data_IF_033403290513
#
_entry.id   IF_033403290513
#
_cell.length_a   1.000
_cell.length_b   1.000
_cell.length_c   1.000
_cell.angle_alpha   90.00
_cell.angle_beta   90.00
_cell.angle_gamma   90.00
#
_symmetry.space_group_name_H-M   'P 1'
#
loop_
_entity.id
_entity.type
_entity.pdbx_description
1 polymer ?
2 polymer ?
3 polymer ?
4 polymer ?
#
loop_
_entity_poly.entity_id
_entity_poly.type
_entity_poly.pdbx_seq_one_letter_code
_entity_poly.pdbx_strand_id
2 'polydeoxyribonucleotide' '(DG)(DG)(DC)(DA)(DG)(DT)(DG)(DT)(DT)(DT)(DT)(DC)(DA)(DC)(DT)(DT)(DT)(DC)(DA)(DC)(DC)(DT)(DG)(DA)(DA)(DC)(DC)(DG)(DG)(DT)(DT)(DT)(DC)(DT)(DC)(DA)(DC)(DA)(DG)(DC)' ?
3 'polydeoxyribonucleotide' '(DG)(DC)(DT)(DG)(DT)(DG)(DA)(DG)(DA)(DA)(DA)(DC)(DC)(DG)' ?
4 'polyribonucleotide' 'CUUUUUGACGAAAAACUCGCCUCAGAAGAUAGGGAGAGUCUAAACGGACGUGGAAGUCGAGGCGCUCUUCGGGGUGCUGAGACUGUGGAAGCGUCAAGACCACCUGCGAGUCAUCGUAGAGGGUCACCGUAGAUGAGUAAUCAUCUGCCCAUCUAUUGCAUUAUGCACGCGAAAGCGUGUGCAUGGGUGGUUCCCGGUUCAGGUGAAAGUGAAA' ?
#
# COMPACT_ATOMS: atom_id res chain seq x y z
N UNK A 11 -13.59 -16.60 12.99
CA UNK A 11 -13.96 -17.68 12.07
C UNK A 11 -13.38 -17.43 10.68
N UNK A 12 -12.17 -16.90 10.62
CA UNK A 12 -11.54 -16.52 9.37
C UNK A 12 -10.51 -17.58 8.96
N UNK A 13 -10.64 -18.08 7.75
CA UNK A 13 -9.66 -18.96 7.13
C UNK A 13 -8.84 -18.13 6.16
N UNK A 14 -8.01 -18.79 5.36
CA UNK A 14 -7.27 -18.10 4.32
C UNK A 14 -6.86 -19.11 3.27
N UNK A 15 -7.45 -19.01 2.08
CA UNK A 15 -7.08 -19.90 0.97
C UNK A 15 -5.91 -19.27 0.24
N UNK A 16 -4.73 -19.83 0.43
CA UNK A 16 -3.51 -19.29 -0.14
C UNK A 16 -3.22 -20.06 -1.43
N UNK A 17 -3.51 -19.45 -2.56
CA UNK A 17 -3.18 -20.02 -3.85
C UNK A 17 -1.84 -19.52 -4.31
N UNK A 18 -1.16 -20.33 -5.10
CA UNK A 18 0.01 -19.88 -5.83
C UNK A 18 -0.45 -19.41 -7.20
N UNK A 19 -0.25 -18.14 -7.50
CA UNK A 19 -0.71 -17.57 -8.76
C UNK A 19 0.04 -18.19 -9.92
N UNK A 20 -0.56 -18.06 -11.11
CA UNK A 20 0.07 -18.46 -12.36
C UNK A 20 -0.04 -17.33 -13.37
N UNK A 21 0.58 -16.18 -13.11
CA UNK A 21 0.41 -15.01 -13.97
C UNK A 21 1.27 -15.14 -15.22
N UNK A 22 1.18 -14.13 -16.08
CA UNK A 22 1.98 -14.03 -17.29
C UNK A 22 2.71 -12.69 -17.29
N UNK A 23 3.42 -12.41 -18.39
CA UNK A 23 4.27 -11.22 -18.44
C UNK A 23 3.45 -9.95 -18.22
N UNK A 24 2.31 -9.84 -18.90
CA UNK A 24 1.49 -8.64 -18.80
C UNK A 24 0.95 -8.45 -17.39
N UNK A 25 0.83 -9.52 -16.62
CA UNK A 25 0.32 -9.42 -15.25
C UNK A 25 1.43 -9.29 -14.22
N UNK A 26 2.57 -9.98 -14.45
CA UNK A 26 3.71 -9.80 -13.56
C UNK A 26 4.25 -8.37 -13.64
N UNK A 27 4.19 -7.75 -14.82
CA UNK A 27 4.61 -6.35 -14.93
C UNK A 27 3.77 -5.46 -14.02
N UNK A 28 2.45 -5.66 -14.01
CA UNK A 28 1.58 -4.88 -13.15
C UNK A 28 1.81 -5.20 -11.68
N UNK A 29 2.14 -6.46 -11.37
CA UNK A 29 2.46 -6.81 -9.98
C UNK A 29 3.73 -6.12 -9.49
N UNK A 30 4.78 -6.11 -10.33
CA UNK A 30 6.00 -5.38 -10.01
C UNK A 30 5.74 -3.88 -9.86
N UNK A 31 4.96 -3.29 -10.77
CA UNK A 31 4.62 -1.88 -10.64
C UNK A 31 3.84 -1.61 -9.35
N UNK A 32 2.98 -2.55 -8.97
CA UNK A 32 2.19 -2.37 -7.76
C UNK A 32 3.06 -2.41 -6.51
N UNK A 33 3.98 -3.37 -6.43
CA UNK A 33 4.85 -3.44 -5.25
C UNK A 33 5.80 -2.25 -5.23
N UNK A 34 6.27 -1.81 -6.40
CA UNK A 34 7.07 -0.60 -6.45
C UNK A 34 6.34 0.62 -5.95
N UNK A 35 5.07 0.78 -6.35
CA UNK A 35 4.28 1.93 -5.90
C UNK A 35 4.03 1.87 -4.40
N UNK A 36 3.71 0.68 -3.87
CA UNK A 36 3.49 0.55 -2.44
C UNK A 36 4.77 0.86 -1.66
N UNK A 37 5.91 0.37 -2.15
CA UNK A 37 7.18 0.67 -1.50
C UNK A 37 7.48 2.16 -1.53
N UNK A 38 7.20 2.83 -2.65
CA UNK A 38 7.53 4.25 -2.78
C UNK A 38 6.67 5.08 -1.83
N UNK A 39 5.38 4.76 -1.72
CA UNK A 39 4.54 5.48 -0.75
C UNK A 39 4.94 5.17 0.69
N UNK A 40 5.32 3.91 0.95
CA UNK A 40 5.83 3.54 2.28
C UNK A 40 7.03 4.39 2.64
N UNK A 41 7.97 4.54 1.70
CA UNK A 41 9.16 5.34 1.94
C UNK A 41 8.82 6.80 2.18
N UNK A 42 7.90 7.39 1.39
CA UNK A 42 7.62 8.80 1.64
C UNK A 42 7.03 8.99 3.03
N UNK A 43 6.09 8.11 3.42
CA UNK A 43 5.46 8.28 4.73
C UNK A 43 6.46 8.10 5.86
N UNK A 44 7.31 7.07 5.78
CA UNK A 44 8.28 6.83 6.84
C UNK A 44 9.29 7.98 6.92
N UNK A 45 9.72 8.51 5.77
CA UNK A 45 10.64 9.66 5.79
C UNK A 45 9.99 10.87 6.46
N UNK A 46 8.73 11.15 6.10
CA UNK A 46 8.05 12.28 6.73
C UNK A 46 8.02 12.11 8.25
N UNK A 47 7.67 10.90 8.70
CA UNK A 47 7.61 10.66 10.14
C UNK A 47 8.99 10.76 10.78
N UNK A 48 10.03 10.29 10.08
CA UNK A 48 11.37 10.23 10.63
C UNK A 48 11.94 11.62 10.85
N UNK A 49 11.90 12.48 9.82
CA UNK A 49 12.34 13.85 10.03
C UNK A 49 11.25 14.76 10.63
N UNK A 50 10.12 14.24 11.08
CA UNK A 50 9.34 14.96 12.07
C UNK A 50 9.83 14.62 13.48
N UNK A 51 10.05 13.33 13.74
CA UNK A 51 10.49 12.92 15.08
C UNK A 51 11.92 13.36 15.39
N UNK A 52 12.76 13.56 14.37
CA UNK A 52 14.08 14.13 14.63
C UNK A 52 13.96 15.51 15.27
N UNK A 53 13.11 16.36 14.70
CA UNK A 53 12.83 17.66 15.31
C UNK A 53 12.18 17.49 16.67
N UNK A 54 11.28 16.51 16.81
CA UNK A 54 10.66 16.25 18.11
C UNK A 54 11.71 16.02 19.19
N UNK A 55 12.64 15.11 18.94
CA UNK A 55 13.65 14.79 19.95
C UNK A 55 14.66 15.90 20.14
N UNK A 56 14.99 16.65 19.08
CA UNK A 56 15.86 17.81 19.25
C UNK A 56 15.23 18.83 20.18
N UNK A 57 13.94 19.13 19.98
CA UNK A 57 13.25 20.06 20.88
C UNK A 57 13.20 19.52 22.30
N UNK A 58 12.89 18.22 22.45
CA UNK A 58 12.81 17.65 23.79
C UNK A 58 14.14 17.72 24.52
N UNK A 59 15.24 17.42 23.83
CA UNK A 59 16.57 17.51 24.45
C UNK A 59 16.94 18.95 24.76
N UNK A 60 16.65 19.88 23.85
CA UNK A 60 17.03 21.28 24.07
C UNK A 60 16.20 21.93 25.18
N UNK A 61 15.01 21.42 25.47
CA UNK A 61 14.26 21.88 26.62
C UNK A 61 14.48 21.03 27.86
N UNK A 62 15.33 19.99 27.76
CA UNK A 62 15.63 19.16 28.91
C UNK A 62 16.70 19.75 29.81
N UNK A 63 17.38 20.81 29.38
CA UNK A 63 18.38 21.46 30.22
C UNK A 63 17.74 21.99 31.50
N UNK A 64 16.57 22.62 31.38
CA UNK A 64 15.78 23.01 32.53
C UNK A 64 14.81 21.89 32.88
N UNK A 65 14.77 21.53 34.15
CA UNK A 65 13.95 20.41 34.59
C UNK A 65 12.48 20.67 34.30
N UNK A 66 11.81 19.69 33.68
CA UNK A 66 10.40 19.79 33.33
C UNK A 66 9.72 18.47 33.67
N UNK A 67 8.40 18.53 33.82
CA UNK A 67 7.60 17.36 34.14
C UNK A 67 7.08 16.73 32.84
N UNK A 68 6.17 15.77 32.97
CA UNK A 68 5.55 15.13 31.82
C UNK A 68 4.20 15.72 31.45
N UNK A 69 3.45 16.24 32.42
CA UNK A 69 2.15 16.82 32.12
C UNK A 69 2.30 18.18 31.46
N UNK A 70 3.29 18.97 31.90
CA UNK A 70 3.47 20.31 31.34
C UNK A 70 3.86 20.25 29.86
N UNK A 71 4.81 19.37 29.52
CA UNK A 71 5.22 19.24 28.13
C UNK A 71 4.09 18.67 27.29
N UNK A 72 3.31 17.76 27.86
CA UNK A 72 2.15 17.22 27.13
C UNK A 72 1.13 18.32 26.84
N UNK A 73 0.85 19.17 27.83
CA UNK A 73 -0.08 20.28 27.61
C UNK A 73 0.47 21.26 26.57
N UNK A 74 1.77 21.54 26.61
CA UNK A 74 2.36 22.43 25.63
C UNK A 74 2.25 21.84 24.22
N UNK A 75 2.54 20.55 24.07
CA UNK A 75 2.44 19.91 22.76
C UNK A 75 1.00 19.88 22.27
N UNK A 76 0.05 19.67 23.18
CA UNK A 76 -1.36 19.74 22.80
C UNK A 76 -1.74 21.14 22.33
N UNK A 77 -1.24 22.17 23.02
CA UNK A 77 -1.47 23.54 22.59
C UNK A 77 -0.79 23.87 21.27
N UNK A 78 0.27 23.13 20.92
CA UNK A 78 0.95 23.30 19.64
C UNK A 78 0.40 22.39 18.55
N UNK A 79 -0.88 22.03 18.61
CA UNK A 79 -1.53 21.19 17.61
C UNK A 79 -2.41 22.00 16.66
N UNK A 80 -2.19 23.31 16.57
CA UNK A 80 -2.99 24.16 15.69
C UNK A 80 -2.11 24.99 14.76
N UNK A 81 -0.89 25.29 15.19
CA UNK A 81 0.05 26.07 14.40
C UNK A 81 1.39 25.37 14.37
N UNK A 82 2.13 25.60 13.28
CA UNK A 82 3.43 24.97 13.04
C UNK A 82 3.29 23.45 13.05
N UNK A 83 2.60 22.95 12.03
CA UNK A 83 2.19 21.56 11.93
C UNK A 83 3.37 20.59 11.87
N UNK A 84 4.59 21.11 11.97
CA UNK A 84 5.77 20.25 12.01
C UNK A 84 5.82 19.36 13.25
N UNK A 85 4.99 19.64 14.26
CA UNK A 85 4.90 18.82 15.46
C UNK A 85 3.75 17.82 15.39
N UNK A 86 3.43 17.33 14.19
CA UNK A 86 2.29 16.45 13.99
C UNK A 86 2.69 15.24 13.17
N UNK A 87 2.02 14.12 13.43
CA UNK A 87 2.20 12.89 12.68
C UNK A 87 0.89 12.54 11.97
N UNK A 88 1.02 11.89 10.82
CA UNK A 88 -0.12 11.66 9.94
C UNK A 88 -0.35 10.18 9.71
N UNK A 89 -1.63 9.80 9.59
CA UNK A 89 -2.03 8.43 9.30
C UNK A 89 -1.91 8.17 7.81
N UNK A 90 -2.51 7.08 7.33
CA UNK A 90 -2.49 6.79 5.90
C UNK A 90 -3.39 7.74 5.13
N UNK A 91 -4.60 7.99 5.64
CA UNK A 91 -5.55 8.81 4.89
C UNK A 91 -5.17 10.29 4.88
N UNK A 92 -4.81 10.83 6.03
CA UNK A 92 -4.47 12.25 6.11
C UNK A 92 -3.24 12.55 5.26
N UNK A 93 -2.19 11.73 5.40
CA UNK A 93 -1.02 11.95 4.57
C UNK A 93 -1.33 11.76 3.10
N UNK A 94 -2.15 10.77 2.76
CA UNK A 94 -2.54 10.57 1.38
C UNK A 94 -3.14 11.83 0.81
N UNK A 95 -4.24 12.27 1.41
CA UNK A 95 -4.94 13.46 0.92
C UNK A 95 -4.01 14.67 0.85
N UNK A 96 -3.15 14.85 1.86
CA UNK A 96 -2.40 16.10 1.97
C UNK A 96 -1.14 16.13 1.12
N UNK A 97 -0.49 14.99 0.86
CA UNK A 97 0.81 15.00 0.19
C UNK A 97 0.95 14.05 -0.99
N UNK A 98 -0.03 13.18 -1.26
CA UNK A 98 0.11 12.22 -2.36
C UNK A 98 -0.56 12.72 -3.64
N UNK A 99 -1.82 13.12 -3.57
CA UNK A 99 -2.50 13.62 -4.75
C UNK A 99 -2.01 15.02 -5.16
N UNK A 100 -1.54 15.88 -4.26
CA UNK A 100 -0.67 16.96 -4.70
C UNK A 100 0.49 16.49 -5.58
N UNK A 101 1.16 15.41 -5.20
CA UNK A 101 2.27 14.94 -6.02
C UNK A 101 1.78 14.22 -7.28
N UNK A 102 0.61 13.59 -7.20
CA UNK A 102 -0.01 13.05 -8.42
C UNK A 102 -0.31 14.17 -9.40
N UNK A 103 -0.85 15.29 -8.91
CA UNK A 103 -1.09 16.45 -9.76
C UNK A 103 0.22 17.05 -10.28
N UNK A 104 1.27 17.01 -9.47
CA UNK A 104 2.58 17.48 -9.93
C UNK A 104 3.08 16.64 -11.09
N UNK A 105 2.95 15.31 -10.99
CA UNK A 105 3.29 14.43 -12.10
C UNK A 105 2.43 14.72 -13.32
N UNK A 106 1.12 14.89 -13.10
CA UNK A 106 0.19 15.16 -14.20
C UNK A 106 0.56 16.44 -14.93
N UNK A 107 0.83 17.51 -14.19
CA UNK A 107 1.29 18.75 -14.79
C UNK A 107 2.61 18.55 -15.51
N UNK A 108 3.50 17.72 -14.97
CA UNK A 108 4.73 17.41 -15.67
C UNK A 108 4.50 16.68 -16.99
N UNK A 109 3.37 15.99 -17.15
CA UNK A 109 2.97 15.57 -18.49
C UNK A 109 2.12 16.60 -19.22
N UNK A 110 1.25 17.33 -18.50
CA UNK A 110 0.46 18.39 -19.12
C UNK A 110 1.32 19.55 -19.60
N UNK A 111 2.64 19.49 -19.38
CA UNK A 111 3.54 20.54 -19.83
C UNK A 111 4.70 19.97 -20.64
N UNK A 112 4.60 18.73 -21.12
CA UNK A 112 5.61 18.13 -21.98
C UNK A 112 4.88 17.48 -23.16
N UNK A 113 3.60 17.85 -23.33
CA UNK A 113 2.73 17.16 -24.29
C UNK A 113 3.34 17.11 -25.68
N UNK A 114 3.55 18.26 -26.30
CA UNK A 114 4.18 18.33 -27.62
C UNK A 114 5.25 19.43 -27.58
N UNK A 115 6.46 19.06 -27.17
CA UNK A 115 7.58 19.97 -27.19
C UNK A 115 7.63 20.87 -25.97
N UNK A 116 8.70 20.75 -25.18
CA UNK A 116 8.93 21.60 -24.01
C UNK A 116 10.33 21.29 -23.50
N UNK A 117 10.69 21.89 -22.36
CA UNK A 117 11.95 21.59 -21.71
C UNK A 117 11.68 20.67 -20.53
N UNK A 118 12.05 19.40 -20.60
CA UNK A 118 11.74 18.47 -19.50
C UNK A 118 12.76 18.55 -18.38
N UNK A 119 13.98 18.98 -18.70
CA UNK A 119 15.02 19.06 -17.68
C UNK A 119 14.67 20.04 -16.56
N UNK A 120 14.06 21.18 -16.91
CA UNK A 120 13.61 22.12 -15.89
C UNK A 120 12.36 21.63 -15.18
N UNK A 121 11.67 20.64 -15.74
CA UNK A 121 10.45 20.11 -15.15
C UNK A 121 10.71 18.79 -14.42
N UNK A 122 11.45 17.88 -15.03
CA UNK A 122 11.74 16.58 -14.43
C UNK A 122 13.15 16.17 -14.79
N UNK A 123 14.01 16.04 -13.79
CA UNK A 123 15.38 15.58 -13.97
C UNK A 123 15.68 14.47 -12.98
N UNK A 124 16.57 13.56 -13.38
CA UNK A 124 16.94 12.41 -12.54
C UNK A 124 18.12 12.74 -11.64
N UNK A 125 18.03 13.86 -10.91
CA UNK A 125 19.07 14.25 -9.96
C UNK A 125 18.56 14.24 -8.53
N UNK A 126 17.48 14.96 -8.24
CA UNK A 126 16.87 14.96 -6.92
C UNK A 126 15.75 13.94 -6.80
N UNK A 127 15.48 13.18 -7.85
CA UNK A 127 14.40 12.19 -7.86
C UNK A 127 14.77 11.09 -8.84
N UNK A 128 14.70 9.85 -8.39
CA UNK A 128 15.18 8.70 -9.15
C UNK A 128 14.17 8.19 -10.18
N UNK A 129 13.19 9.00 -10.54
CA UNK A 129 12.18 8.59 -11.52
C UNK A 129 12.56 9.12 -12.90
N UNK A 130 12.59 8.24 -13.89
CA UNK A 130 12.90 8.67 -15.25
C UNK A 130 11.83 9.61 -15.80
N UNK A 131 10.57 9.29 -15.55
CA UNK A 131 9.45 10.10 -15.98
C UNK A 131 8.36 10.01 -14.92
N UNK A 132 7.47 11.00 -14.84
CA UNK A 132 6.40 10.94 -13.84
C UNK A 132 5.47 9.75 -14.08
N UNK A 133 5.16 9.04 -13.01
CA UNK A 133 4.24 7.91 -13.10
C UNK A 133 3.29 7.75 -11.92
N UNK A 134 3.29 8.67 -10.95
CA UNK A 134 2.54 8.44 -9.72
C UNK A 134 1.05 8.70 -9.88
N UNK A 135 0.64 9.41 -10.93
CA UNK A 135 -0.78 9.69 -11.13
C UNK A 135 -1.50 8.56 -11.86
N UNK A 136 -0.79 7.78 -12.68
CA UNK A 136 -1.35 6.64 -13.38
C UNK A 136 -1.28 5.35 -12.57
N UNK A 137 -1.18 5.46 -11.25
CA UNK A 137 -1.08 4.30 -10.37
C UNK A 137 -2.40 4.09 -9.64
N UNK A 138 -2.79 2.84 -9.49
CA UNK A 138 -4.09 2.51 -8.91
C UNK A 138 -4.17 2.99 -7.47
N UNK A 139 -5.34 3.48 -7.08
CA UNK A 139 -5.51 4.04 -5.74
C UNK A 139 -5.33 2.97 -4.68
N UNK A 140 -5.83 1.76 -4.92
CA UNK A 140 -5.74 0.68 -3.93
C UNK A 140 -4.29 0.32 -3.64
N UNK A 141 -3.51 0.10 -4.70
CA UNK A 141 -2.12 -0.27 -4.54
C UNK A 141 -1.34 0.83 -3.83
N UNK A 142 -1.55 2.08 -4.24
CA UNK A 142 -0.85 3.19 -3.61
C UNK A 142 -1.17 3.28 -2.14
N UNK A 143 -2.46 3.22 -1.78
CA UNK A 143 -2.85 3.37 -0.38
C UNK A 143 -2.46 2.14 0.44
N UNK A 144 -2.13 1.01 -0.21
CA UNK A 144 -1.62 -0.13 0.56
C UNK A 144 -0.31 0.19 1.26
N UNK A 145 0.60 0.89 0.58
CA UNK A 145 1.83 1.31 1.23
C UNK A 145 1.60 2.23 2.40
N UNK A 146 0.64 3.16 2.25
CA UNK A 146 0.25 3.99 3.38
C UNK A 146 -0.25 3.13 4.54
N UNK A 147 -1.04 2.11 4.23
CA UNK A 147 -1.53 1.18 5.25
C UNK A 147 -0.36 0.58 6.03
N UNK A 148 0.61 0.03 5.31
CA UNK A 148 1.73 -0.65 5.95
C UNK A 148 2.57 0.30 6.78
N UNK A 149 2.89 1.47 6.24
CA UNK A 149 3.74 2.42 6.96
C UNK A 149 3.06 2.93 8.22
N UNK A 150 1.78 3.31 8.12
CA UNK A 150 1.04 3.75 9.29
C UNK A 150 0.97 2.64 10.32
N UNK A 151 0.77 1.40 9.88
CA UNK A 151 0.74 0.27 10.80
C UNK A 151 2.07 0.12 11.54
N UNK A 152 3.19 0.21 10.82
CA UNK A 152 4.50 0.06 11.45
C UNK A 152 4.74 1.15 12.49
N UNK A 153 4.44 2.40 12.14
CA UNK A 153 4.71 3.49 13.07
C UNK A 153 3.80 3.43 14.30
N UNK A 154 2.51 3.12 14.10
CA UNK A 154 1.63 2.96 15.26
C UNK A 154 2.05 1.76 16.10
N UNK A 155 2.53 0.71 15.46
CA UNK A 155 3.01 -0.46 16.17
C UNK A 155 4.18 -0.11 17.07
N UNK A 156 5.11 0.72 16.58
CA UNK A 156 6.26 1.06 17.40
C UNK A 156 5.89 2.02 18.52
N UNK A 157 5.07 3.03 18.24
CA UNK A 157 4.65 3.93 19.31
C UNK A 157 3.71 3.27 20.30
N UNK A 158 3.14 2.11 19.97
CA UNK A 158 2.44 1.31 20.96
C UNK A 158 3.39 0.39 21.72
N UNK A 159 4.43 -0.10 21.05
CA UNK A 159 5.44 -0.92 21.73
C UNK A 159 6.16 -0.13 22.80
N UNK A 160 6.46 1.14 22.53
CA UNK A 160 7.21 1.96 23.48
C UNK A 160 6.43 2.15 24.78
N UNK A 161 5.26 2.78 24.70
CA UNK A 161 4.61 3.29 25.90
C UNK A 161 4.18 2.20 26.89
N UNK A 162 3.14 1.43 26.57
CA UNK A 162 2.64 0.46 27.53
C UNK A 162 1.97 -0.79 27.03
N UNK A 163 1.97 -1.04 25.72
CA UNK A 163 1.02 -1.99 25.14
C UNK A 163 1.66 -3.30 24.68
N UNK A 164 2.64 -3.24 23.79
CA UNK A 164 3.15 -4.46 23.16
C UNK A 164 4.16 -5.14 24.06
N UNK A 165 3.87 -6.37 24.46
CA UNK A 165 4.79 -7.14 25.28
C UNK A 165 5.96 -7.66 24.44
N UNK A 166 7.02 -8.04 25.12
CA UNK A 166 8.21 -8.55 24.48
C UNK A 166 9.33 -7.53 24.44
N UNK A 167 10.27 -7.76 23.52
CA UNK A 167 11.43 -6.89 23.38
C UNK A 167 11.04 -5.56 22.77
N UNK A 168 11.94 -4.58 22.93
CA UNK A 168 11.79 -3.29 22.27
C UNK A 168 11.89 -3.47 20.76
N UNK A 169 11.04 -2.77 20.02
CA UNK A 169 10.91 -3.03 18.58
C UNK A 169 11.54 -1.91 17.76
N UNK A 170 12.84 -2.03 17.51
CA UNK A 170 13.54 -1.37 16.41
C UNK A 170 13.19 0.06 16.08
N UNK A 171 13.35 0.40 14.80
CA UNK A 171 12.88 1.63 14.17
C UNK A 171 12.46 1.25 12.76
N UNK A 172 11.48 1.96 12.18
CA UNK A 172 11.02 1.60 10.83
C UNK A 172 12.12 1.82 9.81
N UNK A 173 12.47 0.74 9.11
CA UNK A 173 13.55 0.77 8.14
C UNK A 173 13.01 0.98 6.73
N UNK A 174 13.70 1.83 5.97
CA UNK A 174 13.33 2.06 4.58
C UNK A 174 13.42 0.76 3.79
N UNK A 175 12.36 0.44 3.06
CA UNK A 175 12.37 -0.76 2.24
C UNK A 175 13.26 -0.54 1.01
N UNK A 176 13.75 -1.65 0.47
CA UNK A 176 14.63 -1.62 -0.68
C UNK A 176 14.24 -2.73 -1.64
N UNK A 177 14.74 -2.62 -2.87
CA UNK A 177 14.49 -3.62 -3.90
C UNK A 177 15.43 -4.80 -3.66
N UNK A 178 14.90 -5.87 -3.07
CA UNK A 178 15.68 -7.07 -2.80
C UNK A 178 16.18 -7.23 -1.38
N UNK A 179 15.77 -6.37 -0.46
CA UNK A 179 16.21 -6.47 0.93
C UNK A 179 15.00 -6.66 1.84
N UNK A 180 13.85 -6.14 1.42
CA UNK A 180 12.63 -6.21 2.21
C UNK A 180 11.56 -7.02 1.48
N UNK A 181 10.35 -7.00 2.02
CA UNK A 181 9.24 -7.80 1.53
C UNK A 181 8.40 -7.01 0.53
N UNK A 182 7.92 -7.71 -0.51
CA UNK A 182 7.07 -7.13 -1.55
C UNK A 182 5.68 -7.74 -1.43
N UNK A 183 4.67 -6.91 -1.14
CA UNK A 183 3.32 -7.42 -0.95
C UNK A 183 2.32 -6.27 -0.84
N UNK A 184 1.13 -6.46 -1.41
CA UNK A 184 0.07 -5.45 -1.29
C UNK A 184 -1.30 -6.12 -1.12
N UNK A 185 -2.20 -5.40 -0.48
CA UNK A 185 -3.54 -5.88 -0.16
C UNK A 185 -4.58 -5.06 -0.91
N UNK A 186 -5.51 -5.74 -1.57
CA UNK A 186 -6.59 -5.09 -2.33
C UNK A 186 -7.92 -5.59 -1.79
N UNK A 187 -8.82 -4.70 -1.36
CA UNK A 187 -10.02 -5.12 -0.63
C UNK A 187 -11.29 -5.27 -1.47
N UNK A 188 -12.34 -5.79 -0.81
CA UNK A 188 -13.72 -5.63 -1.24
C UNK A 188 -14.23 -4.29 -0.74
N UNK A 189 -15.36 -3.79 -1.28
CA UNK A 189 -16.35 -4.28 -2.25
C UNK A 189 -15.97 -4.14 -3.72
N UNK A 190 -14.70 -4.35 -4.05
CA UNK A 190 -14.34 -4.54 -5.44
C UNK A 190 -14.67 -5.96 -5.88
N UNK A 191 -14.63 -6.18 -7.18
CA UNK A 191 -15.08 -7.44 -7.77
C UNK A 191 -13.95 -8.45 -7.77
N UNK A 192 -14.11 -9.52 -7.01
CA UNK A 192 -13.11 -10.57 -6.85
C UNK A 192 -13.82 -11.85 -6.44
N UNK A 193 -13.26 -12.98 -6.83
CA UNK A 193 -13.82 -14.26 -6.42
C UNK A 193 -13.57 -15.33 -7.45
N UNK A 194 -13.98 -16.54 -7.08
CA UNK A 194 -13.79 -17.76 -7.85
C UNK A 194 -15.00 -18.01 -8.75
N UNK A 195 -15.14 -19.24 -9.23
CA UNK A 195 -16.27 -19.71 -10.04
C UNK A 195 -17.58 -19.10 -9.58
N UNK A 196 -18.31 -18.51 -10.52
CA UNK A 196 -19.50 -17.76 -10.23
C UNK A 196 -19.34 -16.26 -10.18
N UNK A 197 -18.31 -15.70 -10.82
CA UNK A 197 -18.04 -14.27 -10.80
C UNK A 197 -17.74 -13.80 -12.22
N UNK A 198 -18.00 -12.51 -12.47
CA UNK A 198 -17.90 -11.93 -13.79
C UNK A 198 -16.49 -11.39 -14.07
N UNK A 199 -16.24 -11.11 -15.35
CA UNK A 199 -14.94 -10.67 -15.84
C UNK A 199 -14.85 -9.13 -15.83
N UNK A 200 -13.81 -8.61 -16.48
CA UNK A 200 -13.56 -7.18 -16.59
C UNK A 200 -13.78 -6.73 -18.03
N UNK A 201 -14.39 -5.56 -18.20
CA UNK A 201 -14.64 -5.03 -19.54
C UNK A 201 -13.35 -4.50 -20.14
N UNK A 202 -13.00 -4.99 -21.33
CA UNK A 202 -11.87 -4.49 -22.07
C UNK A 202 -10.63 -5.37 -22.03
N UNK A 203 -10.55 -6.28 -21.07
CA UNK A 203 -9.38 -7.15 -20.98
C UNK A 203 -9.37 -8.12 -22.17
N UNK A 204 -8.21 -8.71 -22.47
CA UNK A 204 -8.16 -9.64 -23.61
C UNK A 204 -9.10 -10.83 -23.49
N UNK A 205 -9.53 -11.17 -22.28
CA UNK A 205 -10.52 -12.22 -22.08
C UNK A 205 -11.96 -11.70 -22.23
N UNK A 206 -12.15 -10.39 -22.29
CA UNK A 206 -13.45 -9.84 -22.64
C UNK A 206 -13.55 -9.51 -24.13
N UNK A 207 -12.41 -9.39 -24.81
CA UNK A 207 -12.43 -9.30 -26.27
C UNK A 207 -12.99 -10.58 -26.89
N UNK A 208 -12.62 -11.74 -26.33
CA UNK A 208 -13.20 -13.01 -26.76
C UNK A 208 -14.65 -13.16 -26.35
N UNK A 209 -15.16 -12.28 -25.48
CA UNK A 209 -16.56 -12.25 -25.12
C UNK A 209 -16.93 -13.05 -23.89
N UNK A 210 -15.97 -13.76 -23.28
CA UNK A 210 -16.29 -14.62 -22.15
C UNK A 210 -16.65 -13.74 -20.94
N UNK A 211 -17.72 -14.11 -20.24
CA UNK A 211 -18.32 -13.23 -19.25
C UNK A 211 -18.26 -13.75 -17.82
N UNK A 212 -18.25 -15.07 -17.61
CA UNK A 212 -18.28 -15.61 -16.26
C UNK A 212 -17.28 -16.76 -16.15
N UNK A 213 -16.77 -16.96 -14.93
CA UNK A 213 -15.86 -18.07 -14.65
C UNK A 213 -16.69 -19.33 -14.47
N UNK A 214 -16.37 -20.36 -15.26
CA UNK A 214 -17.15 -21.60 -15.26
C UNK A 214 -16.26 -22.82 -15.03
N UNK A 215 -15.20 -22.67 -14.25
CA UNK A 215 -14.35 -23.79 -13.85
C UNK A 215 -13.72 -23.47 -12.50
N UNK A 216 -12.72 -24.26 -12.12
CA UNK A 216 -12.17 -24.22 -10.78
C UNK A 216 -10.69 -23.85 -10.75
N UNK A 217 -10.20 -23.14 -11.76
CA UNK A 217 -8.79 -22.79 -11.81
C UNK A 217 -8.62 -21.33 -12.26
N UNK A 218 -9.43 -20.44 -11.70
CA UNK A 218 -9.35 -19.02 -11.98
C UNK A 218 -9.88 -18.24 -10.78
N UNK A 219 -9.29 -17.08 -10.51
CA UNK A 219 -9.80 -16.16 -9.52
C UNK A 219 -9.85 -14.77 -10.14
N UNK A 220 -10.67 -13.92 -9.54
CA UNK A 220 -10.91 -12.57 -10.05
C UNK A 220 -10.14 -11.59 -9.18
N UNK A 221 -9.25 -10.82 -9.80
CA UNK A 221 -8.40 -9.87 -9.08
C UNK A 221 -8.58 -8.49 -9.69
N UNK A 222 -9.64 -7.79 -9.25
CA UNK A 222 -9.92 -6.38 -9.52
C UNK A 222 -9.45 -5.90 -10.88
N UNK A 223 -8.70 -4.80 -10.90
CA UNK A 223 -8.25 -4.17 -12.13
C UNK A 223 -7.12 -4.92 -12.81
N UNK A 224 -6.67 -6.03 -12.22
CA UNK A 224 -5.60 -6.84 -12.81
C UNK A 224 -6.12 -7.88 -13.79
N UNK A 225 -7.44 -8.05 -13.89
CA UNK A 225 -8.04 -9.07 -14.73
C UNK A 225 -8.50 -10.27 -13.94
N UNK A 226 -8.51 -11.44 -14.58
CA UNK A 226 -8.75 -12.71 -13.90
C UNK A 226 -7.49 -13.55 -14.07
N UNK A 227 -6.97 -14.06 -12.97
CA UNK A 227 -5.66 -14.72 -12.96
C UNK A 227 -5.85 -16.17 -12.55
N UNK A 228 -5.08 -17.05 -13.18
CA UNK A 228 -5.11 -18.48 -12.95
C UNK A 228 -4.47 -18.81 -11.60
N UNK A 229 -4.55 -20.09 -11.21
CA UNK A 229 -3.95 -20.60 -9.99
C UNK A 229 -3.30 -21.95 -10.27
N UNK A 230 -2.39 -22.34 -9.37
CA UNK A 230 -1.84 -23.69 -9.39
C UNK A 230 -2.75 -24.67 -8.64
N UNK A 231 -3.50 -24.17 -7.68
CA UNK A 231 -4.41 -24.97 -6.87
C UNK A 231 -5.69 -25.25 -7.65
N UNK A 232 -6.71 -25.72 -6.92
CA UNK A 232 -8.06 -25.83 -7.41
C UNK A 232 -8.97 -25.05 -6.48
N UNK A 233 -10.00 -24.43 -7.05
CA UNK A 233 -10.89 -23.57 -6.29
C UNK A 233 -12.18 -24.28 -5.88
N UNK A 234 -12.25 -25.60 -6.02
CA UNK A 234 -13.44 -26.33 -5.57
C UNK A 234 -13.71 -26.18 -4.09
N UNK A 235 -12.73 -26.29 -3.18
CA UNK A 235 -13.03 -25.97 -1.76
C UNK A 235 -13.48 -24.54 -1.56
N UNK A 236 -12.90 -23.59 -2.30
CA UNK A 236 -13.30 -22.19 -2.17
C UNK A 236 -14.74 -21.98 -2.60
N UNK A 237 -15.13 -22.53 -3.75
CA UNK A 237 -16.49 -22.35 -4.25
C UNK A 237 -17.49 -23.11 -3.39
N UNK A 238 -17.10 -24.28 -2.87
CA UNK A 238 -18.02 -25.02 -2.01
C UNK A 238 -18.18 -24.33 -0.66
N UNK A 239 -17.16 -23.62 -0.20
CA UNK A 239 -17.34 -22.76 0.97
C UNK A 239 -18.20 -21.56 0.64
N UNK A 240 -18.04 -21.00 -0.56
CA UNK A 240 -18.83 -19.84 -0.97
C UNK A 240 -20.31 -20.18 -1.01
N UNK A 241 -20.64 -21.36 -1.55
CA UNK A 241 -22.04 -21.77 -1.51
C UNK A 241 -22.23 -22.51 -0.20
N UNK A 242 -22.17 -21.77 0.90
CA UNK A 242 -22.73 -22.18 2.18
C UNK A 242 -23.15 -20.98 3.02
N UNK A 243 -23.01 -19.76 2.51
CA UNK A 243 -23.10 -18.57 3.32
C UNK A 243 -21.77 -17.94 3.69
N UNK A 244 -20.71 -18.15 2.89
CA UNK A 244 -19.38 -17.62 3.18
C UNK A 244 -18.90 -16.77 2.01
N UNK A 245 -18.40 -15.58 2.32
CA UNK A 245 -18.03 -14.60 1.31
C UNK A 245 -16.59 -14.14 1.52
N UNK A 246 -15.90 -13.89 0.40
CA UNK A 246 -14.52 -13.41 0.44
C UNK A 246 -14.48 -11.98 1.00
N UNK A 247 -13.34 -11.60 1.57
CA UNK A 247 -13.15 -10.30 2.18
C UNK A 247 -12.15 -9.42 1.45
N UNK A 248 -10.99 -9.95 1.09
CA UNK A 248 -9.98 -9.18 0.38
C UNK A 248 -9.07 -10.16 -0.34
N UNK A 249 -8.02 -9.64 -0.95
CA UNK A 249 -6.97 -10.53 -1.45
C UNK A 249 -5.62 -9.86 -1.27
N UNK A 250 -4.66 -10.64 -0.78
CA UNK A 250 -3.30 -10.15 -0.55
C UNK A 250 -2.37 -10.83 -1.54
N UNK A 251 -1.63 -10.04 -2.30
CA UNK A 251 -0.63 -10.56 -3.24
C UNK A 251 0.75 -10.38 -2.62
N UNK A 252 1.57 -11.42 -2.70
CA UNK A 252 2.88 -11.41 -2.06
C UNK A 252 3.90 -12.09 -2.97
N UNK A 253 5.17 -11.76 -2.74
CA UNK A 253 6.28 -12.34 -3.48
C UNK A 253 7.27 -13.00 -2.53
N UNK A 254 7.75 -14.17 -2.94
CA UNK A 254 8.83 -14.88 -2.24
C UNK A 254 9.82 -15.36 -3.30
N UNK A 255 11.02 -14.80 -3.27
CA UNK A 255 12.01 -15.02 -4.32
C UNK A 255 11.48 -14.55 -5.67
N UNK A 256 11.04 -15.49 -6.52
CA UNK A 256 10.43 -15.15 -7.79
C UNK A 256 9.03 -15.75 -7.93
N UNK A 257 8.42 -16.15 -6.81
CA UNK A 257 7.11 -16.77 -6.80
C UNK A 257 6.09 -15.79 -6.27
N UNK A 258 4.91 -15.78 -6.88
CA UNK A 258 3.81 -14.91 -6.47
C UNK A 258 2.71 -15.77 -5.85
N UNK A 259 2.13 -15.27 -4.76
CA UNK A 259 1.08 -15.96 -4.04
C UNK A 259 -0.06 -14.98 -3.81
N UNK A 260 -1.28 -15.50 -3.71
CA UNK A 260 -2.43 -14.70 -3.35
C UNK A 260 -3.19 -15.40 -2.23
N UNK A 261 -3.56 -14.64 -1.22
CA UNK A 261 -4.39 -15.14 -0.13
C UNK A 261 -5.78 -14.56 -0.26
N UNK A 262 -6.77 -15.45 -0.25
CA UNK A 262 -8.19 -15.08 -0.25
C UNK A 262 -8.72 -15.29 1.16
N UNK A 263 -9.06 -14.20 1.83
CA UNK A 263 -9.53 -14.24 3.20
C UNK A 263 -11.04 -14.45 3.19
N UNK A 264 -11.48 -15.64 3.59
CA UNK A 264 -12.89 -16.01 3.60
C UNK A 264 -13.42 -15.85 5.00
N UNK A 265 -14.68 -15.42 5.12
CA UNK A 265 -15.36 -15.30 6.41
C UNK A 265 -16.58 -16.22 6.39
N UNK A 266 -16.44 -17.40 6.98
CA UNK A 266 -17.55 -18.33 7.07
C UNK A 266 -18.64 -17.78 8.00
N UNK A 267 -19.89 -17.89 7.56
CA UNK A 267 -21.02 -17.41 8.35
C UNK A 267 -22.31 -18.06 7.91
#
# INVERSE_FOLDING_TARGET
MATTDKKDEENLRAYKFRLDPNQAQTTALYQAVGAARYTYNMLTAYNLEVNRLRDDYWKRRHDEDISDADIKKELNALAKEDKRYKQLNYGAFGTQYLTPEKKRHEQAEHRIENGEDPSVVWNQETERSANPWLHTANQRVLVSGLQNASDAWDNFWASRTGKRAGRLVGTPRFKKKGVSRDSFTVPAPEKMGAYGTAYLRGEPAYKQGRRKITDYRHVRLSYLGTIRTFNSTKPLVKAVVAGAKIRSYTVSRNADRWYVSFLVKFSEPIRRSATKRARAAGSVGVDLGVKYLASLSDSEAPQRFPNLKFVEGLPSLENPRWSEASSRRLHKLQRALARSQKGSNRRSRLVKQIARLHHMTALRRESNLHQLTKKLATEYTLVGFEDLNVSGMTASAKGTVENPGKNVAQKSGLNRVVLDAAFGVFRNQLEYKAVWYGSAFEKVDRYFASSQTCSECGRKAKTKLTLRDRVFDCAYCGNMMDRDLNAAVNICREAQRLFDEKLASEDRESLNGRGSRGALRGAETVEASRPPASHRRGSP
#
